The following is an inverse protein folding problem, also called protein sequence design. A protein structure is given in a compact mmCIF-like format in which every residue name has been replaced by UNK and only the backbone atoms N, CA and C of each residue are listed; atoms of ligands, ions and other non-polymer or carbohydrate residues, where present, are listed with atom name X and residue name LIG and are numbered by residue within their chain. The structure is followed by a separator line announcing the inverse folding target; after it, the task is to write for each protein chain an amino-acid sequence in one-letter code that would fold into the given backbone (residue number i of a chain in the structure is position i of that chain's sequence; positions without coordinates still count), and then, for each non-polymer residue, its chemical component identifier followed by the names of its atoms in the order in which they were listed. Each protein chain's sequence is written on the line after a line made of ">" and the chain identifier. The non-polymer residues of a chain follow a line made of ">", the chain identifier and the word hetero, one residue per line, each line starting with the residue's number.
data_IF_433337896758
#
_entry.id   IF_433337896758
#
_cell.length_a   1.000
_cell.length_b   1.000
_cell.length_c   1.000
_cell.angle_alpha   90.00
_cell.angle_beta   90.00
_cell.angle_gamma   90.00
#
_symmetry.space_group_name_H-M   'P 1'
#
loop_
_entity.id
_entity.type
_entity.pdbx_description
1 polymer ?
#
# COMPACT_ATOMS: atom_id res chain seq x y z
N UNK A 1 -25.98 4.00 5.56
CA UNK A 1 -26.58 3.78 4.16
C UNK A 1 -25.27 3.60 2.92
N UNK A 2 -25.05 2.58 1.69
CA UNK A 2 -24.18 2.07 1.14
C UNK A 2 -23.49 3.74 0.91
N UNK A 3 -22.44 3.48 0.86
CA UNK A 3 -21.72 4.21 0.51
C UNK A 3 -21.12 3.92 -1.11
N UNK A 4 -22.11 4.28 -2.21
CA UNK A 4 -21.64 3.55 -3.60
C UNK A 4 -20.24 4.33 -4.46
N UNK A 5 -19.82 5.35 -3.99
CA UNK A 5 -18.52 6.16 -4.62
C UNK A 5 -17.38 4.94 -4.07
N UNK A 6 -17.24 4.75 -2.56
CA UNK A 6 -16.20 4.15 -2.11
C UNK A 6 -16.33 2.58 -2.45
N UNK A 7 -17.75 2.00 -2.25
CA UNK A 7 -18.01 0.52 -2.90
C UNK A 7 -17.17 0.72 -4.23
N UNK A 8 -17.70 1.37 -5.08
CA UNK A 8 -16.93 1.60 -6.79
C UNK A 8 -15.35 1.51 -7.01
N UNK A 9 -14.58 2.47 -5.70
CA UNK A 9 -13.23 2.45 -5.85
C UNK A 9 -12.69 1.35 -5.54
N UNK A 10 -13.48 0.54 -4.33
CA UNK A 10 -12.79 -0.56 -3.88
C UNK A 10 -12.77 -1.62 -5.07
N UNK A 11 -13.84 -1.71 -5.79
CA UNK A 11 -14.09 -2.67 -6.69
C UNK A 11 -12.97 -2.53 -7.62
N UNK A 12 -13.07 -1.17 -8.14
CA UNK A 12 -11.80 -1.07 -9.10
C UNK A 12 -10.51 -1.54 -8.72
N UNK A 13 -10.27 -1.30 -7.01
CA UNK A 13 -8.73 -1.67 -6.97
C UNK A 13 -8.83 -2.72 -6.97
N UNK A 14 -9.73 -3.60 -6.44
CA UNK A 14 -9.69 -5.25 -6.65
C UNK A 14 -9.65 -5.70 -8.25
N UNK A 15 -9.80 -4.99 -9.00
CA UNK A 15 -9.88 -5.38 -10.72
C UNK A 15 -8.18 -5.55 -10.95
N UNK A 16 -8.07 -3.91 -10.48
CA UNK A 16 -6.57 -3.60 -11.42
C UNK A 16 -5.94 -4.23 -10.16
N UNK A 17 -5.51 -4.92 -9.24
CA UNK A 17 -4.89 -5.72 -8.14
C UNK A 17 -4.74 -7.32 -8.74
N UNK A 18 -6.07 -7.41 -9.03
CA UNK A 18 -6.06 -8.78 -9.74
C UNK A 18 -5.40 -8.96 -11.24
N UNK A 19 -5.59 -7.94 -12.02
CA UNK A 19 -4.96 -8.33 -13.38
C UNK A 19 -3.11 -7.72 -13.07
N UNK A 20 -2.90 -7.06 -11.94
CA UNK A 20 -1.54 -7.40 -11.85
C UNK A 20 -0.99 -8.09 -11.15
N UNK A 21 -1.85 -9.11 -10.18
CA UNK A 21 -1.38 -10.41 -9.70
C UNK A 21 -1.25 -11.15 -10.67
N UNK A 22 -1.88 -11.42 -11.56
CA UNK A 22 -2.08 -11.94 -13.43
C UNK A 22 -0.59 -11.90 -13.93
N UNK A 23 -0.14 -10.39 -14.18
CA UNK A 23 0.90 -10.26 -14.72
C UNK A 23 1.97 -10.56 -14.28
N UNK A 24 2.11 -11.01 -12.62
CA UNK A 24 3.66 -11.14 -11.70
C UNK A 24 3.19 -12.98 -11.57
N UNK A 25 1.96 -13.45 -11.94
CA UNK A 25 2.22 -14.97 -11.94
C UNK A 25 2.64 -15.74 -13.45
N UNK A 26 2.18 -14.90 -14.58
CA UNK A 26 2.79 -15.27 -15.61
C UNK A 26 4.58 -15.88 -15.41
N UNK A 27 4.90 -16.69 -16.35
CA UNK A 27 6.03 -17.47 -16.13
C UNK A 27 7.36 -16.85 -16.10
N UNK A 28 7.56 -16.05 -14.98
CA UNK A 28 8.98 -15.44 -14.54
C UNK A 28 9.70 -16.87 -13.88
N UNK A 29 9.60 -18.08 -14.20
CA UNK A 29 10.05 -19.29 -13.66
C UNK A 29 11.42 -19.20 -13.38
N UNK A 30 12.14 -18.39 -13.48
CA UNK A 30 13.54 -17.84 -13.24
C UNK A 30 13.80 -17.37 -12.36
N UNK A 31 13.17 -16.74 -11.40
CA UNK A 31 12.86 -15.54 -10.41
C UNK A 31 12.11 -15.97 -9.41
N UNK A 32 11.50 -17.05 -9.06
CA UNK A 32 10.61 -17.44 -8.12
C UNK A 32 10.72 -16.91 -6.65
N UNK A 33 12.11 -16.79 -6.17
CA UNK A 33 12.07 -15.75 -4.89
C UNK A 33 11.45 -14.53 -4.94
N UNK A 34 12.03 -13.79 -6.12
CA UNK A 34 12.40 -12.19 -5.79
C UNK A 34 10.44 -11.93 -5.78
N UNK A 35 9.89 -12.42 -6.76
CA UNK A 35 8.44 -11.76 -7.02
C UNK A 35 7.61 -12.37 -5.52
N UNK A 36 8.15 -13.10 -4.63
CA UNK A 36 7.19 -13.55 -3.56
C UNK A 36 6.86 -12.51 -2.38
N UNK A 37 7.67 -11.36 -2.55
CA UNK A 37 7.52 -9.86 -1.85
C UNK A 37 6.34 -9.53 -2.05
N UNK A 38 6.66 -9.36 -3.55
CA UNK A 38 5.93 -8.51 -3.97
C UNK A 38 4.47 -8.98 -4.31
N UNK A 39 4.34 -9.98 -4.87
CA UNK A 39 3.02 -11.06 -4.74
C UNK A 39 2.52 -11.07 -3.29
N UNK A 40 3.08 -11.58 -2.34
CA UNK A 40 2.12 -10.95 -0.68
C UNK A 40 1.70 -9.65 -0.46
N UNK A 41 2.28 -8.53 -1.12
CA UNK A 41 1.81 -6.76 -1.33
C UNK A 41 0.58 -7.10 -1.47
N UNK A 42 0.37 -7.51 -2.97
CA UNK A 42 -0.80 -7.44 -3.62
C UNK A 42 -1.82 -7.98 -3.27
N UNK A 43 -1.32 -9.42 -2.71
CA UNK A 43 -2.55 -10.12 -1.97
C UNK A 43 -3.22 -9.27 -0.53
N UNK A 44 -2.59 -8.62 0.38
CA UNK A 44 -2.29 -7.56 0.60
C UNK A 44 -3.88 -7.14 0.83
N UNK A 45 -3.11 -6.31 -0.44
CA UNK A 45 -4.12 -5.27 -1.63
C UNK A 45 -4.97 -5.31 -1.67
N UNK A 46 -5.45 -6.90 -2.09
CA UNK A 46 -6.52 -7.48 -2.79
C UNK A 46 -7.61 -8.11 -1.57
N UNK A 47 -6.71 -8.43 -0.10
CA UNK A 47 -8.22 -8.56 0.85
C UNK A 47 -8.43 -7.33 1.08
N UNK A 48 -7.49 -6.10 1.26
CA UNK A 48 -8.55 -4.67 1.51
C UNK A 48 -9.38 -4.31 0.66
N UNK A 49 -9.19 -4.53 -0.47
CA UNK A 49 -10.30 -4.21 -2.15
C UNK A 49 -11.32 -5.31 -1.47
N UNK A 50 -11.27 -6.58 -0.79
CA UNK A 50 -12.82 -7.19 -0.72
C UNK A 50 -12.94 -6.69 0.69
N UNK A 51 -12.64 -6.23 1.75
CA UNK A 51 -13.12 -6.01 3.51
C UNK A 51 -13.93 -4.72 2.71
N UNK A 52 -13.30 -3.68 1.81
CA UNK A 52 -13.87 -2.31 1.58
C UNK A 52 -15.13 -2.51 0.91
N UNK A 53 -15.10 -3.41 -0.12
CA UNK A 53 -16.33 -3.71 -0.90
C UNK A 53 -17.44 -4.19 0.29
N UNK A 54 -17.10 -4.87 1.05
CA UNK A 54 -17.77 -5.75 2.30
C UNK A 54 -18.30 -4.30 3.83
N UNK A 55 -17.29 -3.73 3.67
CA UNK A 55 -17.68 -2.28 4.67
C UNK A 55 -18.51 -0.90 3.94
N UNK A 56 -18.63 -0.93 2.82
CA UNK A 56 -19.43 0.29 1.94
C UNK A 56 -20.52 -0.48 1.53
N UNK A 57 -20.09 -1.49 0.85
CA UNK A 57 -21.49 -2.34 0.05
C UNK A 57 -22.77 -2.57 0.92
N UNK A 58 -22.41 -3.13 1.65
CA UNK A 58 -23.67 -3.76 2.55
C UNK A 58 -24.08 -3.12 3.80
N UNK A 59 -25.26 -2.83 3.68
CA UNK A 59 -26.24 -2.33 4.57
C UNK A 59 -25.96 -2.78 6.13
N UNK A 60 -25.58 -3.94 6.13
CA UNK A 60 -25.19 -4.83 7.75
C UNK A 60 -24.55 -4.06 8.33
N UNK A 61 -23.11 -3.94 7.84
CA UNK A 61 -21.95 -2.85 8.20
C UNK A 61 -22.50 -1.53 8.61
N UNK A 62 -22.99 -0.90 8.24
CA UNK A 62 -23.57 0.24 8.48
C UNK A 62 -24.65 0.24 10.15
N UNK A 63 -24.84 -0.76 10.42
CA UNK A 63 -25.73 -1.33 11.41
C UNK A 63 -25.16 -0.78 13.07
N UNK A 64 -25.32 -0.47 13.90
CA UNK A 64 -25.08 -0.44 15.29
C UNK A 64 -24.93 -1.54 16.12
N UNK A 65 -24.94 -3.18 15.47
CA UNK A 65 -24.74 -4.22 16.32
C UNK A 65 -23.52 -4.86 16.23
N UNK A 66 -23.16 -5.30 18.07
CA UNK A 66 -21.66 -5.21 18.03
C UNK A 66 -20.60 -5.98 16.88
N UNK A 67 -21.58 -6.46 16.13
CA UNK A 67 -20.73 -7.01 14.99
C UNK A 67 -20.12 -6.32 14.18
N UNK A 68 -21.06 -5.65 13.42
CA UNK A 68 -21.08 -4.52 12.69
C UNK A 68 -19.55 -3.60 12.96
N UNK A 69 -19.99 -2.95 14.20
CA UNK A 69 -18.74 -1.94 15.13
C UNK A 69 -17.37 -2.85 15.09
N UNK A 70 -17.57 -4.08 15.33
CA UNK A 70 -15.75 -5.23 15.41
C UNK A 70 -15.54 -5.04 13.95
N UNK A 71 -16.42 -5.15 13.05
CA UNK A 71 -15.80 -5.26 11.56
C UNK A 71 -15.28 -3.99 11.36
N UNK A 72 -16.31 -3.20 11.41
CA UNK A 72 -15.37 -1.49 10.87
C UNK A 72 -14.09 -1.47 11.68
N UNK A 73 -14.16 -1.28 12.91
CA UNK A 73 -12.95 -1.18 13.92
C UNK A 73 -11.88 -2.16 13.19
N UNK A 74 -12.10 -3.25 12.60
CA UNK A 74 -10.83 -4.58 12.26
C UNK A 74 -10.39 -3.56 10.69
N UNK A 75 -11.57 -2.71 9.65
CA UNK A 75 -10.88 -2.70 8.68
C UNK A 75 -10.11 -0.99 8.98
N UNK A 76 -10.93 -0.23 9.70
CA UNK A 76 -9.97 0.87 10.14
C UNK A 76 -8.35 0.41 10.27
N UNK A 77 -8.24 -0.53 11.20
CA UNK A 77 -6.90 -1.23 11.88
C UNK A 77 -6.34 -1.53 10.60
N UNK A 78 -7.10 -1.98 10.02
CA UNK A 78 -6.09 -2.89 8.28
C UNK A 78 -6.21 -1.96 7.53
N UNK A 79 -6.56 -1.13 7.71
CA UNK A 79 -6.33 0.29 6.26
C UNK A 79 -5.13 1.03 6.95
N UNK A 80 -5.06 1.12 8.33
CA UNK A 80 -3.53 1.59 8.90
C UNK A 80 -2.50 0.83 8.26
N UNK A 81 -2.55 -0.47 8.26
CA UNK A 81 -1.13 -1.42 8.17
C UNK A 81 -1.09 -1.36 6.24
N UNK A 82 -2.02 -1.15 5.72
CA UNK A 82 -2.25 -0.97 4.01
C UNK A 82 -1.46 0.33 3.57
N UNK A 83 -1.41 1.21 4.69
CA UNK A 83 -0.52 2.62 4.29
C UNK A 83 0.80 2.65 4.22
N UNK A 84 1.63 1.04 5.01
CA UNK A 84 2.69 0.90 5.34
C UNK A 84 3.36 -0.28 5.27
N UNK A 85 2.29 -1.35 5.07
CA UNK A 85 3.25 -2.49 5.03
C UNK A 85 3.34 -3.28 3.28
N UNK A 86 2.39 -2.90 2.35
CA UNK A 86 2.77 -3.08 1.09
C UNK A 86 3.44 -2.11 0.38
N UNK A 87 4.15 -1.14 0.64
CA UNK A 87 5.25 -0.69 0.30
C UNK A 87 6.48 -1.40 0.71
N UNK A 88 6.62 -1.58 1.99
CA UNK A 88 8.26 -2.63 2.98
C UNK A 88 7.76 -3.51 1.77
N UNK A 89 6.71 -4.38 1.67
CA UNK A 89 7.29 -5.53 0.97
C UNK A 89 7.64 -5.81 -0.84
N UNK A 90 6.58 -4.50 -1.10
CA UNK A 90 7.07 -3.85 -2.92
C UNK A 90 8.27 -3.88 -2.94
N UNK A 91 9.35 -2.89 -1.62
CA UNK A 91 10.42 -2.50 -1.80
C UNK A 91 11.46 -3.80 -1.49
N UNK A 92 10.97 -4.71 -0.54
CA UNK A 92 11.66 -5.69 -0.69
C UNK A 92 12.04 -6.63 -1.60
N UNK A 93 10.87 -6.87 -2.30
CA UNK A 93 10.97 -7.20 -3.85
C UNK A 93 11.57 -7.15 -4.83
N UNK A 94 11.24 -5.31 -5.04
CA UNK A 94 12.39 -4.62 -5.99
C UNK A 94 13.98 -4.72 -5.48
N UNK A 95 14.17 -4.62 -4.30
CA UNK A 95 15.87 -5.47 -3.88
C UNK A 95 15.73 -6.51 -4.04
N UNK A 96 15.23 -7.49 -3.87
CA UNK A 96 15.35 -9.05 -4.33
C UNK A 96 15.69 -9.17 -5.72
N UNK A 97 14.76 -8.58 -7.00
CA UNK A 97 15.21 -8.49 -7.89
C UNK A 97 16.23 -8.20 -8.43
N UNK A 98 16.98 -6.64 -7.80
CA UNK A 98 18.18 -6.35 -8.14
C UNK A 98 19.52 -7.19 -7.36
N UNK A 99 19.02 -8.41 -6.85
CA UNK A 99 20.04 -9.22 -5.93
C UNK A 99 21.09 -8.15 -4.53
N UNK A 100 20.39 -7.66 -3.95
CA UNK A 100 20.81 -6.91 -3.62
C UNK A 100 20.60 -7.90 -2.11
N UNK A 101 21.70 -7.47 -0.92
CA UNK A 101 22.67 -8.47 -0.01
C UNK A 101 21.01 -8.67 1.00
N UNK A 102 20.32 -9.74 1.55
CA UNK A 102 19.47 -10.57 1.74
C UNK A 102 19.51 -9.10 3.90
N UNK A 103 20.65 -9.22 4.08
CA UNK A 103 20.62 -8.25 5.82
C UNK A 103 19.89 -7.16 5.36
N UNK A 104 20.39 -6.07 4.25
CA UNK A 104 20.17 -5.04 3.86
C UNK A 104 18.56 -4.95 3.21
N UNK A 105 17.87 -6.26 2.92
CA UNK A 105 16.66 -5.78 2.72
C UNK A 105 15.68 -6.39 3.43
N UNK A 106 16.53 -7.50 4.85
CA UNK A 106 15.69 -6.90 5.81
C UNK A 106 15.65 -6.13 6.90
N UNK A 107 16.99 -5.36 7.21
CA UNK A 107 16.99 -4.30 8.03
C UNK A 107 15.80 -3.22 6.90
N UNK A 108 15.91 -3.13 5.75
CA UNK A 108 14.99 -1.95 5.23
C UNK A 108 13.34 -2.81 5.40
N UNK A 109 13.04 -3.96 5.28
CA UNK A 109 12.08 -4.22 5.67
C UNK A 109 11.29 -4.05 6.69
N UNK A 110 12.30 -4.02 7.81
CA UNK A 110 12.29 -4.37 9.38
C UNK A 110 11.53 -2.67 9.41
N UNK A 111 12.34 -1.93 9.27
CA UNK A 111 12.55 -0.40 9.12
C UNK A 111 11.13 0.27 8.49
N UNK A 112 11.01 -0.39 7.63
CA UNK A 112 9.29 -0.13 7.21
C UNK A 112 8.22 -0.09 7.21
N UNK A 113 8.28 -1.47 8.34
CA UNK A 113 6.89 -1.98 8.75
C UNK A 113 6.76 -1.95 10.46
N UNK A 114 7.75 -2.11 11.21
CA UNK A 114 8.03 -1.02 12.50
C UNK A 114 6.90 -0.08 12.75
N UNK A 115 6.76 1.12 12.09
CA UNK A 115 5.55 1.89 12.15
C UNK A 115 3.95 1.37 12.53
N UNK A 116 3.48 0.25 12.12
CA UNK A 116 2.56 -0.29 12.16
C UNK A 116 2.26 -1.00 13.76
N UNK A 117 2.91 -0.89 14.86
CA UNK A 117 3.01 -1.32 16.26
C UNK A 117 2.56 -0.42 16.90
N UNK A 118 3.11 1.25 16.34
CA UNK A 118 2.73 1.98 17.16
C UNK A 118 1.75 2.14 17.42
N UNK A 119 0.57 2.56 16.62
CA UNK A 119 -0.89 2.68 16.47
C UNK A 119 -1.89 1.48 17.78
N UNK A 120 -0.76 0.36 17.56
CA UNK A 120 -1.61 -0.81 18.51
C UNK A 120 -1.10 -0.23 20.31
N UNK A 121 0.28 0.37 20.34
CA UNK A 121 1.05 0.39 21.65
C UNK A 121 0.44 1.56 22.11
N UNK A 122 -0.09 3.08 21.51
CA UNK A 122 0.39 3.91 22.43
C UNK A 122 -1.56 4.24 22.72
N UNK A 123 -1.87 5.00 23.99
CA UNK A 123 -2.95 5.82 24.40
C UNK A 123 -2.85 7.02 23.82
N UNK A 124 -3.40 7.41 23.16
CA UNK A 124 -3.34 8.26 22.19
C UNK A 124 -3.38 9.87 23.19
N UNK A 125 -2.19 10.32 22.64
CA UNK A 125 -1.69 11.51 22.75
C UNK A 125 -1.48 12.52 21.54
N UNK A 126 -1.81 13.58 21.49
CA UNK A 126 -1.77 14.20 19.87
C UNK A 126 -0.91 14.21 19.59
N UNK A 127 0.24 14.63 20.95
CA UNK A 127 1.87 15.14 20.70
C UNK A 127 2.88 13.51 19.99
N UNK A 128 2.18 12.25 20.38
CA UNK A 128 2.76 10.95 19.99
C UNK A 128 2.41 10.27 18.44
N UNK A 129 1.35 10.88 18.41
CA UNK A 129 0.44 10.88 16.74
C UNK A 129 1.22 11.65 16.10
N UNK A 130 1.68 12.71 16.36
CA UNK A 130 2.66 13.97 15.45
C UNK A 130 4.52 12.95 15.13
N UNK A 131 4.81 12.92 16.19
CA UNK A 131 6.42 11.83 15.85
C UNK A 131 6.10 10.56 15.57
N UNK A 132 4.70 10.06 15.56
CA UNK A 132 4.26 8.87 14.47
C UNK A 132 4.34 9.07 13.07
N UNK A 133 3.28 10.13 12.73
CA UNK A 133 3.54 10.49 11.30
C UNK A 133 4.87 10.74 10.98
N UNK A 134 5.49 11.09 11.60
CA UNK A 134 7.08 11.71 11.12
C UNK A 134 8.22 10.82 11.01
N UNK A 135 8.09 9.70 12.12
CA UNK A 135 8.62 8.32 11.73
C UNK A 135 8.06 7.53 10.52
N UNK A 136 7.05 7.83 10.43
CA UNK A 136 6.12 7.03 9.42
C UNK A 136 6.92 7.05 7.75
N UNK A 137 6.60 8.46 7.96
CA UNK A 137 7.74 9.35 6.66
C UNK A 137 8.93 9.15 6.72
N UNK A 138 9.44 9.29 7.50
CA UNK A 138 10.69 8.67 7.33
C UNK A 138 11.11 7.61 6.83
N UNK A 139 10.37 6.09 7.52
CA UNK A 139 10.81 4.85 6.95
C UNK A 139 10.10 4.78 5.65
N UNK A 140 8.95 5.56 4.92
CA UNK A 140 8.49 5.78 3.70
C UNK A 140 9.35 6.00 2.69
N UNK A 141 9.91 7.26 3.46
CA UNK A 141 10.71 8.17 2.44
C UNK A 141 11.97 7.34 2.54
N UNK A 142 12.88 6.60 2.85
CA UNK A 142 14.05 5.69 2.73
C UNK A 142 13.60 4.63 2.11
N UNK A 143 12.29 3.70 2.13
CA UNK A 143 12.31 2.77 1.13
C UNK A 143 11.75 3.52 -0.27
N UNK A 144 11.24 4.65 -0.72
CA UNK A 144 11.38 5.01 -2.01
C UNK A 144 12.19 5.58 -2.73
N UNK A 145 13.11 6.22 -1.65
CA UNK A 145 14.95 6.56 -2.16
C UNK A 145 15.67 5.29 -2.42
N UNK A 146 15.70 4.30 -1.50
CA UNK A 146 16.21 2.56 -2.07
C UNK A 146 15.70 2.52 -3.17
N UNK A 147 14.65 2.68 -3.55
CA UNK A 147 14.08 2.16 -4.97
C UNK A 147 14.31 3.01 -5.95
N UNK A 148 14.30 4.11 -6.03
CA UNK A 148 15.02 5.26 -6.37
C UNK A 148 16.25 5.13 -7.24
N UNK A 149 17.58 4.98 -6.37
CA UNK A 149 18.94 4.84 -6.55
C UNK A 149 18.81 3.92 -7.08
N UNK A 150 18.38 2.60 -7.09
CA UNK A 150 18.56 1.13 -7.60
C UNK A 150 17.38 1.12 -9.12
N UNK A 151 17.04 1.61 -9.16
CA UNK A 151 16.17 1.71 -9.99
C UNK A 151 16.46 2.66 -11.52
N UNK A 152 17.43 3.41 -11.46
CA UNK A 152 17.80 4.69 -11.87
C UNK A 152 19.34 4.03 -12.17
N UNK A 153 20.01 3.53 -11.41
CA UNK A 153 21.43 2.87 -11.70
C UNK A 153 21.76 1.57 -12.83
N UNK A 154 20.22 1.43 -12.72
CA UNK A 154 20.39 -0.27 -13.50
C UNK A 154 19.41 0.45 -15.32
N UNK A 155 19.06 1.47 -15.42
CA UNK A 155 18.32 2.02 -16.27
C UNK A 155 17.12 1.98 -16.36
N UNK A 156 15.98 1.32 -15.33
CA UNK A 156 14.92 1.40 -15.41
C UNK A 156 14.10 2.67 -14.76
N UNK A 157 13.54 3.51 -15.91
CA UNK A 157 12.94 4.41 -15.63
C UNK A 157 11.69 4.56 -14.99
N UNK A 158 11.17 3.19 -15.11
CA UNK A 158 9.45 3.07 -14.58
C UNK A 158 9.27 3.61 -13.15
N UNK A 159 10.85 3.77 -12.62
CA UNK A 159 11.06 3.99 -11.28
C UNK A 159 10.17 5.05 -10.48
N UNK A 160 10.61 5.86 -11.82
CA UNK A 160 10.03 7.52 -11.76
C UNK A 160 8.57 7.52 -11.61
N UNK A 161 8.01 6.66 -12.18
CA UNK A 161 6.29 6.72 -12.60
C UNK A 161 5.94 6.43 -10.88
N UNK A 162 6.53 5.37 -10.44
CA UNK A 162 6.47 4.65 -9.51
C UNK A 162 6.38 5.30 -8.09
N UNK A 163 7.81 6.42 -8.18
CA UNK A 163 7.89 6.74 -7.06
C UNK A 163 6.82 7.97 -6.57
N UNK A 164 7.02 8.76 -8.24
CA UNK A 164 5.65 9.84 -8.24
C UNK A 164 4.30 9.31 -7.45
N UNK A 165 3.66 8.39 -7.80
CA UNK A 165 2.81 7.83 -7.94
C UNK A 165 2.99 7.53 -5.98
N UNK A 166 3.83 6.92 -5.40
CA UNK A 166 3.58 6.95 -3.59
C UNK A 166 3.54 7.98 -3.56
N UNK A 167 4.81 9.27 -3.73
CA UNK A 167 5.07 10.46 -3.14
C UNK A 167 3.21 11.64 -3.09
N UNK A 168 2.83 11.13 -4.12
CA UNK A 168 1.57 11.36 -4.55
C UNK A 168 0.61 11.36 -3.37
N UNK A 169 0.28 9.81 -3.60
CA UNK A 169 -0.52 9.35 -2.63
C UNK A 169 -0.04 9.36 -0.88
N UNK A 170 0.78 9.22 -0.55
CA UNK A 170 1.72 9.75 0.79
C UNK A 170 1.28 11.12 1.47
N UNK A 171 1.97 11.82 0.79
CA UNK A 171 1.87 13.30 0.71
C UNK A 171 0.90 14.50 0.23
N UNK A 172 0.39 14.05 -0.52
CA UNK A 172 -0.77 15.02 -1.81
C UNK A 172 -2.00 14.79 -1.31
N UNK A 173 -2.10 13.52 -0.94
CA UNK A 173 -4.02 13.16 -1.60
C UNK A 173 -4.81 13.58 -0.09
N UNK A 174 -4.15 14.04 0.88
CA UNK A 174 -4.95 14.48 2.03
C UNK A 174 -5.49 15.98 1.69
N UNK A 175 -4.41 16.35 1.26
CA UNK A 175 -4.71 18.10 0.85
C UNK A 175 -5.27 17.91 -0.47
N UNK A 176 -5.02 17.88 -1.37
CA UNK A 176 -5.78 17.59 -2.59
C UNK A 176 -7.32 17.38 -1.89
N UNK A 177 -7.50 16.70 -1.62
CA UNK A 177 -8.96 16.04 -1.47
C UNK A 177 -9.68 17.01 -0.25
N UNK A 178 -8.77 17.66 0.83
CA UNK A 178 -9.42 18.64 1.22
C UNK A 178 -9.47 19.88 0.57
N UNK A 179 -9.00 20.56 -0.73
CA UNK A 179 -9.11 21.19 -1.22
C UNK A 179 -9.72 21.29 -2.49
N UNK A 180 -10.03 20.25 -3.21
CA UNK A 180 -11.34 19.79 -4.17
C UNK A 180 -12.56 19.31 -4.00
N UNK A 181 -12.60 19.02 -2.08
CA UNK A 181 -13.52 18.53 -1.45
C UNK A 181 -13.93 17.22 -2.30
N UNK A 182 -12.85 16.36 -2.39
CA UNK A 182 -12.79 14.89 -2.97
C UNK A 182 -12.93 13.69 -2.14
N UNK A 183 -13.85 13.00 -1.94
CA UNK A 183 -13.76 11.80 -0.82
C UNK A 183 -12.17 10.80 -0.56
N UNK A 184 -11.41 11.27 0.23
CA UNK A 184 -10.48 10.55 0.40
C UNK A 184 -10.55 9.37 0.51
N UNK A 185 -11.26 8.85 0.97
CA UNK A 185 -11.40 7.11 1.07
C UNK A 185 -11.57 6.64 -0.51
N UNK A 186 -12.02 7.37 -1.23
CA UNK A 186 -12.52 6.68 -3.25
C UNK A 186 -11.02 7.04 -4.03
N UNK A 187 -10.52 8.61 -3.14
CA UNK A 187 -9.25 8.63 -4.17
C UNK A 187 -8.01 8.10 -3.66
N UNK A 188 -8.15 7.89 -2.35
CA UNK A 188 -6.78 6.60 -1.95
C UNK A 188 -6.65 5.42 -2.82
N UNK A 189 -7.69 4.65 -2.75
CA UNK A 189 -8.18 3.70 -3.43
C UNK A 189 -7.67 3.62 -5.02
N UNK A 190 -7.77 5.00 -5.98
CA UNK A 190 -7.36 5.26 -7.09
C UNK A 190 -5.74 5.65 -7.34
N UNK A 191 -5.40 6.23 -5.59
CA UNK A 191 -4.09 6.47 -6.04
C UNK A 191 -3.36 5.21 -5.88
N UNK A 192 -3.39 4.08 -4.90
CA UNK A 192 -3.21 2.83 -4.34
C UNK A 192 -3.19 2.27 -6.09
N UNK A 193 -4.07 2.06 -7.20
CA UNK A 193 -4.20 1.58 -8.22
C UNK A 193 -3.29 1.91 -9.24
N UNK A 194 -2.42 2.89 -9.27
CA UNK A 194 -1.51 3.42 -9.70
C UNK A 194 -0.34 2.71 -9.30
N UNK A 195 0.18 2.89 -8.12
CA UNK A 195 1.11 2.66 -7.48
C UNK A 195 1.20 1.43 -7.77
N UNK A 196 0.07 -0.04 -7.75
CA UNK A 196 -0.04 -1.02 -7.92
C UNK A 196 0.61 -1.33 -9.85
N UNK A 197 0.10 -0.78 -10.63
CA UNK A 197 0.34 -0.72 -12.07
C UNK A 197 1.51 -0.14 -12.04
N UNK A 198 2.06 1.01 -11.88
CA UNK A 198 3.66 1.19 -11.79
C UNK A 198 5.04 0.32 -11.22
N UNK A 199 4.56 -0.49 -9.95
CA UNK A 199 5.05 -1.42 -9.40
C UNK A 199 4.74 -2.67 -10.25
N UNK A 200 3.98 -2.98 -10.82
CA UNK A 200 4.40 -4.40 -12.21
C UNK A 200 5.24 -3.56 -13.04
N UNK A 201 5.27 -2.53 -13.38
CA UNK A 201 5.55 -2.37 -14.80
C UNK A 201 6.85 -2.04 -14.65
N UNK A 202 7.46 -1.38 -12.93
CA UNK A 202 8.63 -1.28 -12.79
C UNK A 202 9.55 -2.69 -12.96
N UNK A 203 8.57 -3.89 -12.14
CA UNK A 203 8.99 -5.56 -12.06
C UNK A 203 9.13 -6.35 -13.08
N UNK A 204 8.46 -5.83 -14.10
CA UNK A 204 9.08 -6.13 -15.75
C UNK A 204 9.86 -5.67 -16.48
N UNK A 205 10.79 -5.04 -15.61
CA UNK A 205 12.35 -4.81 -15.90
C UNK A 205 12.94 -4.76 -15.58
N UNK A 206 12.92 -6.11 -14.54
CA UNK A 206 14.09 -6.32 -13.43
C UNK A 206 14.60 -7.72 -13.52
#
# INVERSE_FOLDING_TARGET
>A
MVNTGSLLAHFVKLLVTTICISHLAEPCRAKASSTAWSLRAFLILLMHSILGIFRFGFSFTSSSTPTAKFFRSFYDWFSNVIEIVPLALLTSGILSAYHIDETIRMLLLFLGTVPVFFPLAIKQKESQIRKFRFLTNIAVVLQILAITILGLQNGNYNVISLVASYTFERFFVEEFCYRYSIPYTDLMQYCICFVEVFTVSTLKEL
#
